data_IF_209199232613
#
_entry.id   IF_209199232613
#
_cell.length_a   1.000
_cell.length_b   1.000
_cell.length_c   1.000
_cell.angle_alpha   90.00
_cell.angle_beta   90.00
_cell.angle_gamma   90.00
#
_symmetry.space_group_name_H-M   'P 1'
#
loop_
_entity.id
_entity.type
_entity.pdbx_description
1 polymer ?
#
# COMPACT_ATOMS: atom_id res chain seq x y z
N UNK A 1 -26.13 42.65 55.98
CA UNK A 1 -27.62 42.70 56.19
C UNK A 1 -27.93 42.85 55.13
N UNK A 2 -29.12 42.11 54.55
CA UNK A 2 -30.54 41.87 55.87
C UNK A 2 -31.07 40.50 55.43
N UNK A 3 -31.89 39.88 56.70
CA UNK A 3 -32.79 38.83 56.28
C UNK A 3 -33.89 39.21 56.33
N UNK A 4 -34.87 38.20 56.11
CA UNK A 4 -36.69 37.93 56.50
C UNK A 4 -36.48 36.67 55.53
N UNK A 5 -36.73 35.13 56.13
CA UNK A 5 -37.63 34.57 56.85
C UNK A 5 -39.33 35.05 56.48
N UNK A 6 -40.11 33.72 56.46
CA UNK A 6 -40.21 32.18 56.74
C UNK A 6 -41.84 32.59 55.87
N UNK A 7 -41.77 30.75 55.51
CA UNK A 7 -43.51 30.23 55.79
C UNK A 7 -43.34 28.71 55.02
N UNK A 8 -43.25 27.86 55.54
CA UNK A 8 -43.34 26.13 55.29
C UNK A 8 -44.45 26.07 55.09
N UNK A 9 -44.87 25.76 54.07
CA UNK A 9 -46.31 24.12 54.26
C UNK A 9 -45.76 23.38 53.13
N UNK A 10 -45.53 21.93 53.71
CA UNK A 10 -45.62 20.41 52.87
C UNK A 10 -46.99 20.04 53.15
N UNK A 11 -47.81 19.22 52.12
CA UNK A 11 -47.00 17.83 52.06
C UNK A 11 -47.40 17.91 50.54
N UNK A 12 -47.30 16.68 49.97
CA UNK A 12 -47.14 14.97 50.32
C UNK A 12 -46.76 14.12 49.21
N UNK A 13 -45.87 13.03 50.17
CA UNK A 13 -45.33 11.80 49.66
C UNK A 13 -46.28 11.24 48.28
N UNK A 14 -45.52 11.21 47.45
CA UNK A 14 -46.68 9.57 46.11
C UNK A 14 -45.78 9.29 45.54
N UNK A 15 -45.42 8.63 45.44
CA UNK A 15 -44.45 7.18 44.44
C UNK A 15 -44.26 7.47 43.20
N UNK A 16 -42.97 7.19 43.23
CA UNK A 16 -42.05 6.86 41.99
C UNK A 16 -42.84 5.77 41.31
N UNK A 17 -43.11 5.95 39.80
CA UNK A 17 -43.16 4.84 38.78
C UNK A 17 -43.92 5.51 37.22
N UNK A 18 -42.88 5.35 36.55
CA UNK A 18 -43.74 5.58 34.59
C UNK A 18 -42.73 6.42 34.02
N UNK A 19 -41.53 6.10 33.30
CA UNK A 19 -40.99 6.88 32.24
C UNK A 19 -40.57 5.46 31.88
N UNK A 20 -40.06 4.30 31.48
CA UNK A 20 -39.73 3.08 30.86
C UNK A 20 -40.98 2.77 30.07
N UNK A 21 -41.88 2.91 30.14
CA UNK A 21 -42.78 2.24 29.00
C UNK A 21 -43.47 2.86 27.77
N UNK A 22 -43.09 4.62 27.69
CA UNK A 22 -43.51 5.31 25.77
C UNK A 22 -42.51 5.11 25.33
N UNK A 23 -41.00 5.13 26.10
CA UNK A 23 -39.98 4.48 24.67
C UNK A 23 -39.88 3.18 24.04
N UNK A 24 -40.20 2.47 24.53
CA UNK A 24 -40.77 0.95 24.38
C UNK A 24 -41.48 0.79 23.30
N UNK A 25 -42.70 1.83 23.36
CA UNK A 25 -43.93 1.59 22.66
C UNK A 25 -43.71 1.83 21.41
N UNK A 26 -43.12 3.28 21.29
CA UNK A 26 -42.69 3.93 20.04
C UNK A 26 -41.75 3.18 19.18
N UNK A 27 -40.98 2.67 20.40
CA UNK A 27 -39.94 1.59 19.05
C UNK A 27 -40.55 0.46 18.47
N UNK A 28 -41.53 -0.21 19.32
CA UNK A 28 -42.39 -1.41 19.10
C UNK A 28 -42.68 -1.25 17.77
N UNK A 29 -43.72 0.02 18.09
CA UNK A 29 -44.84 0.60 16.76
C UNK A 29 -43.98 0.80 15.38
N UNK A 30 -42.95 1.63 15.45
CA UNK A 30 -41.85 1.38 14.33
C UNK A 30 -41.40 0.57 14.09
N UNK A 31 -41.16 -0.61 14.17
CA UNK A 31 -40.52 -2.00 13.72
C UNK A 31 -41.60 -2.68 13.34
N UNK A 32 -43.56 -2.75 13.88
CA UNK A 32 -43.88 -3.12 13.20
C UNK A 32 -44.82 -2.68 11.92
N UNK A 33 -45.01 -0.89 11.96
CA UNK A 33 -44.88 -0.55 9.98
C UNK A 33 -43.50 -0.60 9.33
N UNK A 34 -42.23 -1.28 9.98
CA UNK A 34 -41.70 -1.79 9.07
C UNK A 34 -41.28 -3.07 8.44
N UNK A 35 -41.87 -3.86 9.15
CA UNK A 35 -42.31 -5.48 9.06
C UNK A 35 -43.90 -5.47 8.16
N UNK A 36 -44.98 -4.55 8.22
CA UNK A 36 -45.88 -4.24 7.00
C UNK A 36 -45.53 -3.88 6.04
N UNK A 37 -44.53 -3.29 5.62
CA UNK A 37 -44.38 -2.67 4.22
C UNK A 37 -43.43 -3.30 3.84
N UNK A 38 -42.55 -4.34 4.28
CA UNK A 38 -41.90 -5.04 3.81
C UNK A 38 -42.33 -5.90 2.97
N UNK A 39 -43.71 -6.72 3.82
CA UNK A 39 -44.63 -7.65 3.49
C UNK A 39 -45.36 -6.76 2.16
N UNK A 40 -45.69 -6.00 2.61
CA UNK A 40 -46.63 -5.40 1.38
C UNK A 40 -45.87 -5.26 0.02
N UNK A 41 -44.76 -4.50 0.08
CA UNK A 41 -43.46 -4.64 -0.96
C UNK A 41 -43.47 -6.05 -1.48
N UNK A 42 -43.32 -7.34 -0.85
CA UNK A 42 -42.53 -8.62 -1.25
C UNK A 42 -44.47 -8.95 -1.84
N UNK A 43 -45.57 -8.96 -1.44
CA UNK A 43 -46.72 -9.32 -2.23
C UNK A 43 -46.90 -8.30 -3.77
N UNK A 44 -46.61 -7.03 -3.40
CA UNK A 44 -46.23 -6.66 -5.13
C UNK A 44 -45.52 -6.48 -5.73
N UNK A 45 -44.36 -6.96 -5.52
CA UNK A 45 -43.30 -6.95 -6.47
C UNK A 45 -42.03 -8.65 -5.90
N UNK A 46 -42.62 -9.82 -6.13
CA UNK A 46 -42.37 -11.11 -5.82
C UNK A 46 -41.18 -11.55 -6.18
N UNK A 47 -41.50 -11.20 -7.86
CA UNK A 47 -39.98 -11.74 -8.79
C UNK A 47 -38.57 -10.92 -8.12
N UNK A 48 -38.96 -9.02 -7.51
CA UNK A 48 -38.24 -8.37 -7.77
C UNK A 48 -37.50 -8.48 -6.45
N UNK A 49 -38.22 -9.31 -5.16
CA UNK A 49 -37.63 -9.73 -3.66
C UNK A 49 -36.85 -11.04 -3.93
N UNK A 50 -37.63 -11.59 -4.61
CA UNK A 50 -36.79 -13.35 -4.86
C UNK A 50 -35.71 -12.56 -5.81
N UNK A 51 -35.36 -11.99 -6.52
CA UNK A 51 -34.11 -11.55 -7.28
C UNK A 51 -33.10 -11.25 -6.50
N UNK A 52 -33.62 -10.00 -5.69
CA UNK A 52 -32.84 -9.46 -4.43
C UNK A 52 -32.75 -10.45 -3.14
N UNK A 53 -32.98 -11.44 -2.83
CA UNK A 53 -32.65 -12.57 -2.34
C UNK A 53 -31.59 -13.26 -2.21
N UNK A 54 -31.95 -13.61 -4.00
CA UNK A 54 -30.94 -14.59 -4.98
C UNK A 54 -29.62 -13.59 -4.57
N UNK A 55 -29.80 -12.61 -5.00
CA UNK A 55 -28.29 -11.61 -5.32
C UNK A 55 -27.42 -11.66 -3.72
N UNK A 56 -28.21 -10.99 -2.71
CA UNK A 56 -27.36 -11.22 -1.26
C UNK A 56 -27.07 -12.96 -1.27
N UNK A 57 -28.05 -13.48 -1.40
CA UNK A 57 -27.18 -15.05 -1.26
C UNK A 57 -25.92 -15.33 -1.69
N UNK A 58 -25.57 -15.29 -3.39
CA UNK A 58 -24.83 -15.41 -3.99
C UNK A 58 -23.56 -14.35 -3.67
N UNK A 59 -23.44 -13.12 -3.38
CA UNK A 59 -22.93 -12.16 -2.54
C UNK A 59 -22.16 -13.04 -1.14
N UNK A 60 -23.40 -13.15 -0.72
CA UNK A 60 -22.33 -14.03 0.76
C UNK A 60 -21.81 -15.24 0.63
N UNK A 61 -22.37 -16.11 -0.22
CA UNK A 61 -21.28 -17.15 -0.67
C UNK A 61 -20.28 -17.15 -0.81
N UNK A 62 -19.84 -16.12 -1.91
CA UNK A 62 -18.58 -15.41 -2.43
C UNK A 62 -18.30 -14.84 -1.38
N UNK A 63 -18.64 -14.42 -0.61
CA UNK A 63 -17.81 -13.91 0.58
C UNK A 63 -17.07 -14.57 1.31
N UNK A 64 -17.65 -15.52 1.46
CA UNK A 64 -17.13 -16.90 2.79
C UNK A 64 -16.36 -17.76 1.55
N UNK A 65 -16.71 -18.02 0.39
CA UNK A 65 -15.21 -18.58 -0.20
C UNK A 65 -14.46 -17.85 0.20
N UNK A 66 -14.09 -16.41 -0.56
CA UNK A 66 -13.10 -15.65 -0.19
C UNK A 66 -12.40 -15.12 0.30
N UNK A 67 -13.33 -15.70 1.76
CA UNK A 67 -12.93 -15.50 3.22
C UNK A 67 -12.00 -16.98 3.63
N UNK A 68 -12.05 -17.97 2.84
CA UNK A 68 -11.47 -19.61 3.02
C UNK A 68 -10.41 -19.00 2.19
N UNK A 69 -9.94 -18.97 1.66
CA UNK A 69 -9.13 -19.18 0.18
C UNK A 69 -8.43 -18.01 1.43
N UNK A 70 -8.75 -16.66 1.63
CA UNK A 70 -7.72 -16.00 1.87
C UNK A 70 -6.74 -16.15 3.28
N UNK A 71 -7.81 -17.58 4.10
CA UNK A 71 -7.36 -17.58 5.54
C UNK A 71 -6.57 -18.87 4.93
N UNK A 72 -6.50 -19.63 4.18
CA UNK A 72 -5.63 -20.79 3.36
C UNK A 72 -4.58 -19.93 2.84
N UNK A 73 -4.48 -18.96 2.13
CA UNK A 73 -3.28 -18.20 1.80
C UNK A 73 -1.94 -17.63 3.04
N UNK A 74 -2.84 -17.09 3.93
CA UNK A 74 -2.27 -16.51 5.09
C UNK A 74 -1.78 -17.88 6.16
N UNK A 75 -2.75 -19.06 6.10
CA UNK A 75 -1.60 -20.25 6.86
C UNK A 75 -0.81 -20.88 5.87
N UNK A 76 -0.71 -21.10 4.57
CA UNK A 76 0.41 -21.55 3.99
C UNK A 76 1.50 -20.32 3.35
N UNK A 77 1.46 -19.40 3.90
CA UNK A 77 2.47 -18.46 3.46
C UNK A 77 2.61 -17.82 5.45
N UNK A 78 3.11 -18.07 6.07
CA UNK A 78 2.98 -17.48 7.67
C UNK A 78 4.39 -16.60 7.48
N UNK A 79 3.73 -15.84 8.19
CA UNK A 79 5.13 -14.24 8.60
C UNK A 79 6.84 -14.85 8.87
N UNK A 80 7.70 -14.84 7.69
CA UNK A 80 8.77 -14.99 7.72
C UNK A 80 10.25 -14.36 8.64
N UNK A 81 9.24 -12.83 8.93
CA UNK A 81 10.00 -11.46 9.51
C UNK A 81 9.33 -11.52 11.25
N UNK A 82 9.96 -10.54 11.13
CA UNK A 82 9.30 -9.73 12.88
C UNK A 82 8.30 -8.44 12.80
N UNK A 83 7.88 -8.39 14.25
CA UNK A 83 6.41 -7.76 14.46
C UNK A 83 7.30 -6.26 14.86
N UNK A 84 6.61 -5.18 14.64
CA UNK A 84 6.94 -3.85 15.03
C UNK A 84 5.87 -2.96 15.60
N UNK A 85 4.95 -2.67 16.62
CA UNK A 85 3.96 -1.95 17.16
C UNK A 85 4.53 -0.32 16.92
N UNK A 86 4.01 -0.09 15.54
CA UNK A 86 4.34 1.95 15.50
C UNK A 86 3.01 2.42 15.00
N UNK A 87 3.09 3.71 16.20
CA UNK A 87 2.05 4.82 16.52
C UNK A 87 0.19 3.44 16.06
N UNK A 88 0.25 2.58 16.65
CA UNK A 88 -0.90 1.94 16.56
C UNK A 88 -0.87 0.99 15.65
N UNK A 89 0.05 0.56 15.00
CA UNK A 89 0.57 -0.02 13.47
C UNK A 89 0.97 -1.27 13.66
N UNK A 90 0.93 -2.59 13.47
CA UNK A 90 1.50 -3.65 13.78
C UNK A 90 1.86 -3.74 12.07
N UNK A 91 3.36 -3.82 12.25
CA UNK A 91 4.02 -3.36 10.85
C UNK A 91 5.16 -4.65 10.71
N UNK A 92 5.32 -5.78 9.98
CA UNK A 92 6.00 -6.58 9.79
C UNK A 92 7.25 -6.26 8.88
N UNK A 93 8.29 -6.46 9.09
CA UNK A 93 9.21 -6.33 8.60
C UNK A 93 10.15 -7.75 8.45
N UNK A 94 11.19 -8.18 7.74
CA UNK A 94 11.94 -8.94 7.34
C UNK A 94 13.33 -8.04 7.64
N UNK A 95 13.97 -8.18 8.51
CA UNK A 95 15.71 -8.21 8.15
C UNK A 95 16.75 -9.48 8.11
N UNK A 96 18.10 -8.94 7.38
CA UNK A 96 18.96 -9.78 7.17
C UNK A 96 20.29 -9.50 6.63
N UNK A 97 20.95 -10.03 6.81
CA UNK A 97 22.64 -9.04 6.61
C UNK A 97 23.12 -8.69 8.02
N UNK A 98 24.25 -7.59 7.88
CA UNK A 98 25.09 -7.00 8.64
C UNK A 98 25.42 -5.88 7.89
N UNK A 99 25.94 -5.05 8.41
CA UNK A 99 26.80 -3.49 7.80
C UNK A 99 25.82 -2.26 7.91
N UNK A 100 26.25 -1.29 6.40
CA UNK A 100 25.43 -0.33 6.26
C UNK A 100 23.44 -0.32 6.40
N UNK A 101 22.68 0.29 6.87
CA UNK A 101 21.54 -0.19 6.50
C UNK A 101 20.72 0.44 5.38
N UNK A 102 20.00 -0.80 4.48
CA UNK A 102 19.44 -0.69 3.34
C UNK A 102 17.65 -1.06 3.87
N UNK A 103 17.06 0.02 3.52
CA UNK A 103 15.97 -0.34 3.53
C UNK A 103 14.82 -0.71 2.07
N UNK A 104 14.66 -1.61 2.18
CA UNK A 104 13.52 -1.68 0.94
C UNK A 104 11.72 -1.30 0.62
N UNK A 105 10.99 -1.04 0.08
CA UNK A 105 9.88 -0.49 0.31
C UNK A 105 9.32 -1.29 -0.97
N UNK A 106 8.51 -2.20 -0.93
CA UNK A 106 7.77 -2.61 -2.46
C UNK A 106 7.07 -2.16 -3.28
N UNK A 107 6.65 -2.14 -4.36
CA UNK A 107 5.37 -1.58 -5.18
C UNK A 107 3.77 -1.99 -4.53
N UNK A 108 3.27 -1.31 -4.82
CA UNK A 108 1.66 -1.22 -4.94
C UNK A 108 1.20 -3.29 -5.50
N UNK A 109 0.27 -3.24 -4.59
CA UNK A 109 -0.17 -4.73 -4.17
C UNK A 109 0.44 -6.17 -4.27
N UNK A 110 2.37 -5.37 -3.99
CA UNK A 110 2.65 -6.25 -3.85
C UNK A 110 3.65 -6.58 -2.23
N UNK A 111 4.14 -7.14 -1.70
CA UNK A 111 4.93 -7.34 -0.27
C UNK A 111 5.96 -7.94 -0.53
N UNK A 112 7.14 -8.06 0.98
CA UNK A 112 8.33 -8.38 1.23
C UNK A 112 8.59 -9.11 0.08
N UNK A 113 7.91 -10.87 0.11
CA UNK A 113 8.52 -12.05 -0.87
C UNK A 113 8.76 -11.00 -2.74
N UNK A 114 8.54 -10.34 -3.03
CA UNK A 114 8.88 -9.57 -4.23
C UNK A 114 10.50 -9.40 -3.79
N UNK A 115 10.72 -8.89 -3.18
CA UNK A 115 12.00 -8.60 -3.32
C UNK A 115 12.78 -10.35 -2.83
N UNK A 116 12.35 -10.84 -1.93
CA UNK A 116 13.16 -12.43 -1.62
C UNK A 116 12.88 -13.10 -3.17
N UNK A 117 11.93 -13.19 -3.76
CA UNK A 117 11.49 -14.09 -4.76
C UNK A 117 13.15 -13.71 -6.12
N UNK A 118 12.88 -12.18 -5.83
CA UNK A 118 13.59 -11.63 -6.75
C UNK A 118 15.38 -11.77 -6.37
N UNK A 119 15.81 -12.48 -5.26
CA UNK A 119 16.79 -12.06 -4.91
C UNK A 119 18.08 -11.05 -4.68
N UNK A 120 17.41 -10.37 -4.28
CA UNK A 120 17.95 -8.99 -4.04
C UNK A 120 18.03 -8.45 -2.88
N UNK A 121 17.08 -9.22 -2.26
CA UNK A 121 17.12 -9.27 -0.63
C UNK A 121 18.62 -10.29 0.04
N UNK A 122 18.55 -11.33 -0.75
CA UNK A 122 19.76 -12.03 -0.05
C UNK A 122 21.34 -11.39 -1.03
N UNK A 123 20.78 -11.30 -2.18
CA UNK A 123 22.27 -10.53 -2.18
C UNK A 123 22.45 -9.33 -1.70
N UNK A 124 22.18 -8.38 -1.24
CA UNK A 124 21.92 -7.17 -0.69
C UNK A 124 22.75 -7.64 0.26
N UNK A 125 22.16 -8.74 1.54
CA UNK A 125 22.18 -9.29 2.54
C UNK A 125 23.82 -9.68 2.68
N UNK A 126 24.36 -9.64 1.88
CA UNK A 126 26.67 -10.06 1.88
C UNK A 126 26.85 -9.33 2.36
N UNK A 127 26.33 -7.67 2.33
CA UNK A 127 27.31 -6.13 2.03
C UNK A 127 26.53 -5.37 3.15
N UNK A 128 24.82 -5.60 3.31
CA UNK A 128 23.90 -4.49 3.86
C UNK A 128 23.48 -4.84 4.98
N UNK A 129 22.55 -4.17 6.40
CA UNK A 129 22.00 -4.37 6.63
C UNK A 129 20.29 -4.91 6.23
N UNK A 130 20.11 -5.32 5.57
CA UNK A 130 18.67 -5.48 4.69
C UNK A 130 17.40 -5.60 5.53
N UNK A 131 16.62 -4.43 5.14
CA UNK A 131 15.38 -4.47 6.36
C UNK A 131 14.06 -3.98 5.61
N UNK A 132 13.27 -5.14 4.78
CA UNK A 132 12.55 -5.02 4.30
C UNK A 132 11.02 -4.84 4.63
N UNK A 133 10.40 -3.82 4.58
CA UNK A 133 9.10 -3.58 4.97
C UNK A 133 7.71 -4.35 4.36
N UNK A 134 6.67 -4.88 4.80
CA UNK A 134 5.49 -5.04 4.16
C UNK A 134 4.84 -3.70 4.64
N UNK A 135 4.39 -2.80 3.65
CA UNK A 135 4.08 -1.76 4.03
C UNK A 135 2.37 -1.77 4.65
N UNK A 136 1.86 -0.36 4.78
CA UNK A 136 0.44 -0.70 5.88
C UNK A 136 -0.59 -1.38 4.82
N UNK A 137 -0.97 -2.66 5.23
CA UNK A 137 -2.38 -3.78 4.20
C UNK A 137 -1.59 -4.17 3.54
N UNK A 138 -0.31 -4.37 3.35
CA UNK A 138 0.45 -5.18 2.32
C UNK A 138 0.83 -6.63 3.52
N UNK A 139 1.15 -8.22 2.93
CA UNK A 139 1.98 -8.97 3.34
C UNK A 139 0.90 -8.87 4.62
N UNK A 140 2.09 -8.89 5.91
CA UNK A 140 1.38 -9.28 7.22
C UNK A 140 0.85 -7.93 8.32
N UNK A 141 1.12 -6.81 7.64
CA UNK A 141 1.37 -5.72 8.09
C UNK A 141 -0.29 -4.87 8.21
N UNK A 142 -0.62 -4.78 9.41
CA UNK A 142 -1.81 -3.99 9.67
C UNK A 142 -2.23 -2.52 9.31
N UNK A 143 -3.30 -2.38 8.39
CA UNK A 143 -4.01 -1.04 7.56
C UNK A 143 -5.01 -0.27 8.87
N UNK A 144 -4.82 0.44 9.62
CA UNK A 144 -5.82 1.28 10.34
C UNK A 144 -6.71 1.93 9.12
N UNK A 145 -7.84 1.67 9.45
CA UNK A 145 -9.15 2.58 8.05
C UNK A 145 -9.24 4.19 8.57
N UNK A 146 -8.74 4.58 9.96
CA UNK A 146 -8.53 5.52 10.78
C UNK A 146 -7.71 6.90 9.61
N UNK A 147 -6.61 6.16 8.69
CA UNK A 147 -5.33 7.26 8.40
C UNK A 147 -5.37 6.94 6.61
N UNK A 148 -5.47 7.77 6.24
CA UNK A 148 -4.85 8.11 5.03
C UNK A 148 -3.54 7.80 4.28
N UNK A 149 -3.47 6.41 3.98
CA UNK A 149 -1.93 6.44 3.73
C UNK A 149 -1.23 6.68 2.74
N UNK A 150 -1.30 8.06 2.56
CA UNK A 150 -0.18 8.78 1.05
C UNK A 150 0.91 8.57 1.72
N UNK A 151 1.89 8.43 0.60
CA UNK A 151 3.27 8.43 0.61
C UNK A 151 4.06 9.07 1.98
N UNK A 152 3.56 10.21 1.84
CA UNK A 152 3.83 10.88 3.82
C UNK A 152 3.41 10.64 4.96
N UNK A 153 2.53 9.72 4.87
CA UNK A 153 1.61 8.87 5.66
C UNK A 153 2.62 7.87 6.26
N UNK A 154 2.91 7.15 5.45
CA UNK A 154 3.56 6.26 5.12
C UNK A 154 5.18 6.71 5.56
N UNK A 155 5.48 7.57 4.67
CA UNK A 155 6.88 7.60 5.46
C UNK A 155 7.14 8.38 6.69
N UNK A 156 5.81 8.77 7.65
CA UNK A 156 5.74 9.20 9.11
C UNK A 156 6.23 7.31 9.65
N UNK A 157 5.50 6.52 9.45
CA UNK A 157 5.22 5.33 10.08
C UNK A 157 6.63 4.39 10.06
N UNK A 158 7.17 4.62 9.13
CA UNK A 158 9.13 4.28 8.41
C UNK A 158 9.54 4.98 9.44
N UNK A 159 9.68 6.48 8.96
CA UNK A 159 10.55 6.65 10.15
C UNK A 159 10.44 6.55 11.78
N UNK A 160 9.26 6.59 12.30
CA UNK A 160 9.35 5.98 13.85
C UNK A 160 9.34 4.41 13.51
N UNK A 161 9.22 3.83 12.65
CA UNK A 161 9.85 2.43 12.83
C UNK A 161 11.37 2.07 12.48
N UNK A 162 12.12 3.10 11.54
CA UNK A 162 13.73 2.98 11.83
C UNK A 162 14.00 3.86 13.02
N UNK A 163 13.75 4.50 13.83
CA UNK A 163 13.98 4.69 15.21
C UNK A 163 13.90 3.50 15.74
N UNK A 164 12.95 3.22 15.99
CA UNK A 164 13.08 1.43 16.82
C UNK A 164 13.92 0.70 16.72
N UNK A 165 14.16 0.59 15.34
CA UNK A 165 14.84 -0.62 15.03
C UNK A 165 16.61 0.30 15.11
N UNK A 166 17.06 1.30 15.58
CA UNK A 166 17.92 2.18 15.46
C UNK A 166 18.75 2.59 14.71
N UNK A 167 18.11 2.69 13.57
CA UNK A 167 18.28 3.32 12.28
C UNK A 167 18.64 4.69 12.10
N UNK A 168 19.45 5.54 12.65
CA UNK A 168 19.34 6.79 12.32
C UNK A 168 19.95 7.42 10.78
N UNK A 169 20.28 6.49 9.73
CA UNK A 169 20.23 6.38 8.44
C UNK A 169 20.39 5.57 7.46
N UNK A 170 19.84 5.60 6.34
CA UNK A 170 19.94 4.33 5.41
C UNK A 170 20.17 4.69 4.01
N UNK A 171 20.38 4.11 3.34
CA UNK A 171 20.04 3.84 1.65
C UNK A 171 18.04 3.50 1.90
N UNK A 172 17.71 4.02 1.13
CA UNK A 172 16.72 3.64 0.95
C UNK A 172 16.32 3.56 -0.53
N UNK A 173 16.00 1.70 -0.87
CA UNK A 173 15.29 1.47 -2.09
C UNK A 173 14.04 1.87 -2.14
N UNK A 174 13.10 2.32 -3.04
CA UNK A 174 11.30 1.97 -3.33
C UNK A 174 11.30 1.69 -5.02
N UNK A 175 10.62 0.46 -5.08
CA UNK A 175 10.15 0.07 -6.43
C UNK A 175 8.98 0.39 -6.28
N UNK A 176 8.22 1.14 -7.56
CA UNK A 176 7.18 1.98 -8.20
C UNK A 176 6.07 2.85 -6.96
N UNK A 177 5.19 2.14 -6.46
CA UNK A 177 4.94 3.31 -5.58
C UNK A 177 5.77 3.24 -4.21
N UNK A 178 6.89 2.35 -3.35
CA UNK A 178 7.32 2.29 -2.84
C UNK A 178 8.22 3.65 -3.18
N UNK A 179 9.07 3.95 -4.62
CA UNK A 179 9.50 4.75 -4.83
C UNK A 179 9.09 6.36 -4.35
N UNK A 180 7.90 6.79 -4.83
CA UNK A 180 6.96 7.67 -4.22
C UNK A 180 7.32 8.08 -2.67
N UNK A 181 6.97 6.69 -2.03
CA UNK A 181 7.35 6.85 -0.55
C UNK A 181 8.55 7.26 0.11
N UNK A 182 9.63 6.09 -0.67
CA UNK A 182 11.10 6.74 -0.05
C UNK A 182 11.13 8.18 -0.52
N UNK A 183 11.01 8.54 -1.73
CA UNK A 183 10.89 10.21 -1.82
C UNK A 183 9.79 11.34 -0.92
N UNK A 184 9.65 10.63 -0.33
CA UNK A 184 8.53 11.41 0.73
C UNK A 184 9.03 11.67 2.09
N UNK A 185 9.51 9.91 2.55
CA UNK A 185 10.57 9.78 3.22
C UNK A 185 11.68 10.84 3.23
N UNK A 186 12.44 10.36 2.43
CA UNK A 186 13.97 11.63 2.44
C UNK A 186 13.78 13.32 2.54
N UNK A 187 12.19 13.67 1.62
CA UNK A 187 11.89 14.87 1.54
C UNK A 187 11.34 15.83 2.81
N UNK A 188 10.89 14.53 3.56
CA UNK A 188 10.30 15.29 4.91
C UNK A 188 11.58 15.11 6.25
N UNK A 189 12.32 14.31 5.64
CA UNK A 189 13.03 13.94 7.23
C UNK A 189 14.70 13.96 6.38
N UNK A 190 14.95 15.19 5.72
CA UNK A 190 16.80 15.21 5.51
C UNK A 190 17.55 14.59 6.63
N UNK A 191 18.10 14.07 6.12
CA UNK A 191 19.37 13.11 6.83
C UNK A 191 18.89 11.71 7.41
N UNK A 192 17.62 11.25 6.96
CA UNK A 192 17.37 9.71 7.16
C UNK A 192 17.84 8.91 5.79
N UNK A 193 17.15 9.57 4.60
CA UNK A 193 18.10 8.96 3.60
C UNK A 193 19.47 9.06 3.20
N UNK A 194 20.23 8.44 3.49
CA UNK A 194 21.44 9.08 3.00
C UNK A 194 21.85 8.85 1.70
N UNK A 195 21.26 8.10 0.75
CA UNK A 195 20.79 7.80 -0.83
C UNK A 195 19.46 6.97 -0.96
N UNK A 196 18.81 7.52 -2.18
CA UNK A 196 17.74 6.64 -2.56
C UNK A 196 17.96 6.10 -3.77
N UNK A 197 17.64 4.65 -3.56
CA UNK A 197 17.35 3.79 -5.41
C UNK A 197 16.00 3.84 -5.65
N UNK A 198 15.24 4.38 -6.53
CA UNK A 198 14.18 4.83 -7.17
C UNK A 198 13.82 3.78 -8.61
N UNK A 199 13.47 2.44 -8.44
CA UNK A 199 13.04 1.78 -9.27
C UNK A 199 11.74 1.72 -9.90
N UNK A 200 11.36 2.26 -11.35
CA UNK A 200 10.18 2.03 -11.91
C UNK A 200 9.26 3.11 -11.16
N UNK A 201 9.57 3.97 -10.61
CA UNK A 201 8.67 5.03 -9.85
C UNK A 201 7.73 5.53 -10.76
N UNK A 202 6.54 6.27 -10.10
CA UNK A 202 5.65 6.97 -10.51
C UNK A 202 5.89 8.68 -9.97
N UNK A 203 6.41 9.27 -10.70
CA UNK A 203 6.56 10.59 -9.82
C UNK A 203 6.07 11.72 -10.76
N UNK A 204 5.55 12.08 -11.81
CA UNK A 204 4.80 13.18 -12.70
C UNK A 204 3.45 12.75 -12.83
N UNK A 205 2.12 12.79 -12.75
CA UNK A 205 1.05 12.98 -12.91
C UNK A 205 0.21 12.91 -14.14
N UNK A 206 0.32 11.68 -14.94
CA UNK A 206 0.27 11.66 -16.01
C UNK A 206 -1.38 10.41 -16.13
N UNK A 207 -2.43 10.54 -17.34
CA UNK A 207 -3.40 10.16 -17.84
C UNK A 207 -3.01 8.45 -17.43
N UNK A 208 -3.61 8.00 -16.62
CA UNK A 208 -4.05 6.32 -15.90
C UNK A 208 -5.08 5.96 -15.46
N UNK A 209 -6.08 5.61 -16.50
CA UNK A 209 -7.05 4.86 -17.04
C UNK A 209 -7.34 3.49 -16.52
N UNK A 210 -5.72 2.83 -16.51
CA UNK A 210 -5.59 1.57 -15.31
C UNK A 210 -5.92 2.07 -14.02
N UNK A 211 -5.26 2.73 -13.30
CA UNK A 211 -5.36 3.01 -11.87
C UNK A 211 -6.74 3.30 -11.29
N UNK A 212 -7.06 4.18 -12.45
CA UNK A 212 -8.72 4.53 -12.30
C UNK A 212 -9.69 3.64 -12.11
N UNK A 213 -9.71 2.50 -13.08
CA UNK A 213 -10.31 1.18 -12.75
C UNK A 213 -10.05 0.63 -11.58
N UNK A 214 -8.46 0.38 -11.23
CA UNK A 214 -8.46 -0.38 -9.99
C UNK A 214 -8.34 0.22 -8.90
N UNK A 215 -8.72 1.30 -9.22
CA UNK A 215 -9.11 2.05 -7.52
C UNK A 215 -10.80 1.48 -7.02
N UNK A 216 -11.92 1.23 -7.84
CA UNK A 216 -13.24 0.94 -8.04
C UNK A 216 -13.31 0.41 -6.22
N UNK A 217 -12.33 -0.93 -5.63
CA UNK A 217 -12.52 -1.88 -4.44
C UNK A 217 -11.48 -0.26 -3.18
N UNK A 218 -11.47 0.87 -3.72
CA UNK A 218 -11.57 1.80 -2.60
C UNK A 218 -12.67 2.45 -2.34
N UNK A 219 -13.67 2.53 -2.76
CA UNK A 219 -14.82 3.38 -2.67
C UNK A 219 -15.91 2.80 -1.01
N UNK A 220 -15.80 3.96 0.15
CA UNK A 220 -16.65 3.70 1.48
C UNK A 220 -17.81 2.87 0.83
N UNK A 221 -18.22 1.77 1.55
CA UNK A 221 -19.60 0.72 1.59
C UNK A 221 -19.41 -0.25 0.41
N UNK A 222 -18.79 0.04 -0.63
CA UNK A 222 -19.16 -0.06 -1.64
C UNK A 222 -17.94 -1.23 -2.14
N UNK A 223 -16.86 -0.83 -2.36
CA UNK A 223 -15.46 -1.21 -1.99
C UNK A 223 -15.36 -2.25 -0.92
N UNK A 224 -16.19 -2.15 0.16
CA UNK A 224 -15.65 -3.54 0.85
C UNK A 224 -17.12 -4.86 0.29
N UNK A 225 -17.79 -4.56 -0.61
CA UNK A 225 -19.05 -5.45 -0.90
C UNK A 225 -18.10 -6.20 -2.29
N UNK A 226 -17.37 -5.01 -3.18
CA UNK A 226 -16.26 -5.64 -4.32
C UNK A 226 -15.45 -6.50 -3.37
N UNK A 227 -14.60 -6.02 -2.79
CA UNK A 227 -13.13 -6.78 -2.47
C UNK A 227 -13.46 -7.98 -1.36
N UNK A 228 -14.69 -8.18 -0.44
CA UNK A 228 -15.30 -9.63 -0.31
C UNK A 228 -15.92 -10.19 -1.28
N UNK A 229 -16.45 -10.36 -1.99
CA UNK A 229 -16.58 -10.65 -3.48
C UNK A 229 -16.10 -11.08 -4.79
N UNK A 230 -16.50 -9.79 -5.63
CA UNK A 230 -16.36 -10.03 -6.88
C UNK A 230 -14.70 -9.90 -7.53
N UNK A 231 -13.64 -8.63 -6.62
CA UNK A 231 -12.41 -8.77 -6.81
C UNK A 231 -11.12 -9.55 -6.52
N UNK A 232 -11.46 -10.46 -5.54
CA UNK A 232 -10.58 -11.37 -5.52
C UNK A 232 -10.79 -12.52 -6.88
N UNK A 233 -12.18 -12.84 -7.38
CA UNK A 233 -12.79 -13.25 -8.72
C UNK A 233 -11.90 -13.17 -9.81
N UNK A 234 -11.90 -11.19 -10.07
CA UNK A 234 -11.28 -10.96 -11.36
C UNK A 234 -10.10 -10.30 -11.20
N UNK A 235 -9.10 -10.65 -9.73
CA UNK A 235 -8.11 -10.45 -9.85
C UNK A 235 -7.25 -11.45 -10.43
N UNK A 236 -8.13 -12.66 -9.37
CA UNK A 236 -7.11 -14.42 -10.12
C UNK A 236 -7.59 -14.56 -11.80
N UNK A 237 -8.41 -14.23 -12.38
CA UNK A 237 -8.89 -14.64 -13.63
C UNK A 237 -7.79 -13.18 -14.15
N UNK A 238 -7.69 -12.06 -14.15
CA UNK A 238 -6.89 -10.82 -14.67
C UNK A 238 -4.79 -11.27 -14.33
N UNK A 239 -4.86 -11.99 -13.31
CA UNK A 239 -3.81 -12.58 -12.74
C UNK A 239 -2.44 -12.52 -14.21
N UNK A 240 -2.96 -13.44 -15.19
CA UNK A 240 -2.22 -13.80 -16.48
C UNK A 240 -1.50 -12.61 -17.34
N UNK A 241 -2.57 -12.09 -17.40
CA UNK A 241 -2.42 -10.48 -18.61
C UNK A 241 -1.79 -9.68 -17.47
N UNK A 242 -1.75 -9.58 -16.14
CA UNK A 242 -1.73 -8.52 -15.58
C UNK A 242 0.06 -8.69 -15.22
N UNK A 243 0.33 -10.00 -15.42
CA UNK A 243 1.61 -10.24 -15.46
C UNK A 243 2.57 -10.18 -16.52
N UNK A 244 1.97 -10.47 -17.34
CA UNK A 244 2.29 -10.12 -19.32
C UNK A 244 2.46 -8.66 -19.30
N UNK A 245 1.14 -7.65 -18.68
CA UNK A 245 1.68 -6.32 -18.35
C UNK A 245 2.99 -5.65 -17.96
N UNK A 246 2.66 -6.35 -17.23
CA UNK A 246 3.76 -5.59 -15.20
C UNK A 246 5.40 -5.91 -15.78
N UNK A 247 5.72 -7.61 -16.25
CA UNK A 247 7.09 -7.70 -17.09
C UNK A 247 6.89 -7.71 -18.43
N UNK A 248 6.52 -7.53 -19.29
CA UNK A 248 6.20 -7.38 -20.26
C UNK A 248 7.72 -6.13 -21.04
N UNK A 249 8.03 -6.43 -21.70
CA UNK A 249 8.27 -7.93 -22.67
C UNK A 249 8.98 -8.83 -22.51
N UNK A 250 9.58 -8.78 -21.52
CA UNK A 250 9.57 -10.16 -21.08
C UNK A 250 8.65 -10.74 -20.01
N UNK A 251 9.08 -12.38 -20.33
CA UNK A 251 7.89 -12.92 -18.91
C UNK A 251 8.45 -12.96 -17.75
N UNK A 252 7.48 -13.69 -16.69
CA UNK A 252 8.03 -13.55 -15.48
C UNK A 252 9.08 -14.11 -15.34
N UNK A 253 10.25 -14.33 -14.60
CA UNK A 253 11.20 -14.90 -14.78
C UNK A 253 10.81 -16.36 -13.54
N UNK A 254 11.57 -17.29 -14.10
CA UNK A 254 10.77 -18.85 -13.22
C UNK A 254 11.20 -18.29 -11.36
N UNK A 255 11.77 -17.89 -10.75
CA UNK A 255 12.05 -16.99 -9.43
C UNK A 255 10.81 -16.64 -9.37
N UNK A 256 10.24 -16.10 -9.77
CA UNK A 256 8.87 -15.22 -9.28
C UNK A 256 7.81 -16.49 -8.97
N UNK A 257 8.10 -17.73 -9.65
CA UNK A 257 6.62 -18.74 -9.11
C UNK A 257 6.77 -18.68 -7.63
N UNK A 258 8.00 -18.36 -6.98
CA UNK A 258 7.85 -18.58 -5.42
C UNK A 258 7.07 -17.57 -4.91
N UNK A 259 6.54 -16.44 -5.67
CA UNK A 259 6.21 -15.52 -5.15
C UNK A 259 4.65 -15.52 -4.65
N UNK A 260 4.06 -15.15 -3.19
CA UNK A 260 2.71 -15.85 -2.64
C UNK A 260 1.22 -14.46 -3.59
N UNK A 261 1.41 -15.16 -4.40
CA UNK A 261 -0.17 -14.94 -5.09
C UNK A 261 -1.26 -14.87 -4.67
N UNK A 262 -1.61 -15.89 -3.69
CA UNK A 262 -3.00 -15.98 -3.51
C UNK A 262 -2.92 -15.02 -2.04
N UNK A 263 -1.90 -14.28 -1.37
CA UNK A 263 -2.02 -13.23 -0.59
C UNK A 263 -2.57 -11.89 -1.25
N UNK A 264 -2.19 -11.63 -2.24
CA UNK A 264 -2.19 -10.55 -2.98
C UNK A 264 -3.68 -10.27 -3.26
N UNK A 265 -4.74 -11.57 -3.61
CA UNK A 265 -5.65 -11.59 -3.62
C UNK A 265 -7.19 -11.67 -2.37
N UNK A 266 -6.51 -11.32 -1.24
CA UNK A 266 -7.04 -11.11 -0.05
C UNK A 266 -7.74 -9.61 -0.44
N UNK A 267 -8.84 -9.68 0.63
CA UNK A 267 -9.89 -8.61 0.36
C UNK A 267 -9.04 -7.28 0.86
N UNK A 268 -8.46 -7.14 2.04
CA UNK A 268 -7.48 -6.34 2.62
C UNK A 268 -6.22 -5.76 1.44
N UNK A 269 -6.22 -6.60 0.74
CA UNK A 269 -5.03 -6.20 0.21
C UNK A 269 -5.02 -6.09 -1.19
N UNK A 270 -6.01 -6.04 -1.55
CA UNK A 270 -6.54 -5.18 -2.87
C UNK A 270 -7.28 -3.79 -2.33
N UNK A 271 -8.02 -4.43 -1.28
CA UNK A 271 -8.51 -2.40 -0.38
C UNK A 271 -7.02 -1.76 -0.74
N UNK A 272 -6.17 -1.96 0.07
CA UNK A 272 -5.26 -1.38 0.24
C UNK A 272 -4.53 -0.79 -1.02
N UNK A 273 -4.29 -1.86 -2.22
CA UNK A 273 -3.65 -1.85 -3.14
C UNK A 273 -4.63 -0.64 -4.44
N UNK A 274 -6.24 -0.72 -3.91
CA UNK A 274 -6.76 0.34 -4.72
C UNK A 274 -7.09 1.59 -4.36
N UNK A 275 -6.77 1.51 -2.83
CA UNK A 275 -6.80 3.24 -1.94
C UNK A 275 -5.14 3.55 -2.41
N UNK A 276 -4.42 2.69 -3.09
CA UNK A 276 -3.11 3.88 -3.55
C UNK A 276 -3.13 4.04 -5.10
N UNK A 277 -3.77 3.08 -4.98
CA UNK A 277 -4.31 3.79 -6.93
C UNK A 277 -5.16 4.80 -7.17
N UNK A 278 -6.12 4.87 -5.86
CA UNK A 278 -6.87 6.05 -6.26
C UNK A 278 -5.61 7.41 -5.97
N UNK A 279 -4.68 6.99 -4.89
CA UNK A 279 -3.77 8.59 -4.64
C UNK A 279 -2.64 8.46 -5.65
N UNK A 280 -2.52 7.53 -6.57
CA UNK A 280 -1.45 7.81 -7.89
C UNK A 280 -1.36 9.20 -8.28
N UNK A 281 -2.03 9.76 -8.42
CA UNK A 281 -2.08 10.85 -9.32
C UNK A 281 -2.09 12.29 -8.14
N UNK A 282 -3.12 12.18 -7.49
CA UNK A 282 -3.27 13.38 -6.59
C UNK A 282 -1.55 13.48 -5.85
N UNK A 283 -1.13 12.12 -5.74
CA UNK A 283 0.37 12.18 -5.02
C UNK A 283 1.51 12.47 -5.79
N UNK A 284 1.20 12.29 -6.93
CA UNK A 284 2.23 13.01 -8.04
C UNK A 284 2.37 14.59 -8.40
N UNK A 285 0.89 15.10 -8.37
CA UNK A 285 0.98 16.60 -8.39
C UNK A 285 1.06 16.92 -6.71
N UNK A 286 1.39 16.54 -5.94
CA UNK A 286 1.74 16.62 -4.09
C UNK A 286 3.27 16.69 -4.39
N UNK A 287 4.20 15.92 -5.20
CA UNK A 287 5.83 16.00 -4.45
C UNK A 287 6.50 16.99 -5.83
N UNK A 288 6.06 16.76 -7.00
CA UNK A 288 6.45 16.98 -8.12
C UNK A 288 7.47 18.06 -7.85
N UNK A 289 6.69 19.44 -7.49
CA UNK A 289 7.51 20.46 -7.38
C UNK A 289 8.66 20.34 -6.33
N UNK A 290 8.92 19.85 -5.49
CA UNK A 290 10.04 19.30 -4.46
C UNK A 290 10.70 18.52 -4.96
N UNK A 291 11.03 18.03 -6.04
CA UNK A 291 12.20 17.42 -6.23
C UNK A 291 13.56 17.40 -6.42
N UNK A 292 13.78 18.88 -6.99
CA UNK A 292 15.22 19.23 -6.79
C UNK A 292 15.42 19.82 -5.56
N UNK A 293 14.64 19.31 -4.35
CA UNK A 293 14.56 19.56 -3.17
C UNK A 293 15.77 18.66 -2.16
N UNK A 294 15.74 17.38 -3.28
CA UNK A 294 16.68 16.13 -3.25
C UNK A 294 18.21 16.60 -3.07
N UNK A 295 19.17 16.03 -2.12
CA UNK A 295 20.67 16.55 -1.94
C UNK A 295 21.57 15.53 -1.91
N UNK A 296 20.96 14.57 -1.13
CA UNK A 296 21.85 13.07 -1.18
C UNK A 296 22.14 12.42 -2.52
N UNK A 297 22.98 11.87 -2.75
CA UNK A 297 22.76 10.44 -3.98
C UNK A 297 21.94 10.09 -4.35
N UNK A 298 20.99 9.96 -5.89
CA UNK A 298 20.06 9.40 -6.57
C UNK A 298 20.15 8.55 -7.68
N UNK A 299 20.05 7.38 -7.33
CA UNK A 299 20.15 6.58 -8.21
C UNK A 299 19.07 5.77 -9.01
N UNK A 300 18.49 6.09 -10.44
CA UNK A 300 16.95 6.21 -10.46
C UNK A 300 17.35 4.44 -12.26
N UNK A 301 16.27 4.10 -11.41
CA UNK A 301 16.65 2.74 -12.35
C UNK A 301 14.85 2.11 -12.82
N UNK A 302 14.99 2.04 -14.44
CA UNK A 302 13.47 1.63 -15.03
C UNK A 302 14.25 0.79 -16.24
N UNK A 303 13.21 -0.01 -16.43
CA UNK A 303 13.43 -0.62 -17.57
C UNK A 303 12.39 0.33 -18.79
N UNK A 304 13.09 0.11 -20.23
CA UNK A 304 13.29 1.22 -21.27
C UNK A 304 11.88 0.84 -21.75
N UNK A 305 11.33 -0.71 -21.58
CA UNK A 305 10.22 -0.96 -22.12
C UNK A 305 9.07 -1.34 -21.49
N UNK A 306 8.70 -0.50 -20.01
CA UNK A 306 7.71 -0.68 -19.33
C UNK A 306 6.49 -0.08 -19.37
N UNK A 307 5.74 -1.03 -19.78
CA UNK A 307 4.16 -1.23 -20.27
C UNK A 307 3.22 -0.24 -18.80
N UNK A 308 3.97 -0.17 -18.26
CA UNK A 308 3.04 0.50 -16.86
C UNK A 308 3.02 2.48 -16.74
N UNK A 309 4.41 2.61 -16.55
CA UNK A 309 5.23 3.82 -16.45
C UNK A 309 5.62 4.27 -17.84
N UNK A 310 5.69 5.25 -18.20
CA UNK A 310 6.18 5.71 -19.32
C UNK A 310 7.91 6.43 -18.62
N UNK A 311 8.42 5.92 -18.95
CA UNK A 311 10.18 5.79 -18.86
C UNK A 311 11.03 7.36 -18.72
N UNK A 312 10.40 7.73 -19.69
CA UNK A 312 10.63 8.98 -20.66
C UNK A 312 9.85 10.06 -19.83
N UNK A 313 8.60 10.02 -19.63
CA UNK A 313 7.99 11.28 -18.67
C UNK A 313 7.92 11.30 -16.84
N UNK A 314 8.34 10.04 -16.41
CA UNK A 314 8.80 9.93 -15.23
C UNK A 314 10.27 9.83 -14.49
N UNK A 315 10.61 8.45 -15.22
CA UNK A 315 12.28 8.26 -14.25
C UNK A 315 12.95 9.18 -15.40
N UNK A 316 13.34 9.47 -16.47
CA UNK A 316 14.10 10.39 -17.33
C UNK A 316 14.16 12.05 -17.13
N UNK A 317 12.45 12.34 -17.09
CA UNK A 317 12.31 13.90 -16.24
C UNK A 317 12.66 13.74 -15.07
N UNK A 318 12.53 12.73 -14.08
CA UNK A 318 12.52 13.20 -12.67
C UNK A 318 14.51 13.21 -12.89
N UNK A 319 15.14 12.52 -13.70
CA UNK A 319 16.45 12.66 -13.71
C UNK A 319 16.94 13.86 -14.20
N UNK A 320 16.19 14.36 -15.21
CA UNK A 320 16.60 16.18 -15.17
C UNK A 320 16.06 16.83 -13.79
N UNK A 321 15.08 16.89 -13.48
CA UNK A 321 15.16 17.52 -11.85
C UNK A 321 15.73 17.59 -10.78
N UNK A 322 17.11 16.51 -10.98
CA UNK A 322 17.87 16.44 -9.54
C UNK A 322 18.80 15.65 -10.40
N UNK A 323 19.38 17.40 -10.91
CA UNK A 323 20.80 17.24 -11.57
C UNK A 323 22.16 16.36 -11.18
N UNK A 324 22.26 16.03 -9.69
CA UNK A 324 23.63 15.08 -9.36
C UNK A 324 22.73 13.42 -9.11
N UNK A 325 21.53 13.35 -9.95
CA UNK A 325 21.15 11.61 -9.72
C UNK A 325 21.89 10.87 -10.72
N UNK A 326 22.19 9.42 -11.13
CA UNK A 326 22.54 8.72 -12.09
C UNK A 326 20.77 8.22 -12.54
N UNK A 327 20.92 7.96 -13.84
CA UNK A 327 19.96 6.85 -14.20
C UNK A 327 20.54 5.68 -15.46
N UNK A 328 19.87 5.07 -14.78
CA UNK A 328 20.51 3.56 -15.19
C UNK A 328 19.00 3.09 -16.18
N UNK A 329 18.86 3.33 -17.54
CA UNK A 329 17.75 2.50 -18.46
C UNK A 329 18.10 0.97 -18.38
N UNK A 330 17.34 0.02 -18.53
CA UNK A 330 17.65 -0.83 -18.23
C UNK A 330 17.06 -1.67 -19.56
N UNK A 331 17.99 -2.12 -20.71
CA UNK A 331 17.47 -2.45 -22.13
C UNK A 331 16.53 -3.69 -21.85
N UNK A 332 15.23 -3.57 -22.83
CA UNK A 332 14.18 -4.52 -22.60
C UNK A 332 13.62 -5.25 -21.87
N UNK A 333 13.96 -4.39 -20.40
CA UNK A 333 12.98 -4.88 -19.67
C UNK A 333 11.65 -4.17 -19.45
N UNK A 334 10.99 -4.51 -18.31
CA UNK A 334 9.53 -4.13 -17.98
C UNK A 334 9.65 -3.61 -16.70
N UNK A 335 8.41 -3.11 -16.11
CA UNK A 335 8.03 -2.36 -14.98
C UNK A 335 9.05 -3.26 -13.53
N UNK A 336 9.17 -4.68 -13.36
CA UNK A 336 9.57 -5.39 -12.74
C UNK A 336 11.74 -5.36 -12.86
N UNK A 337 12.21 -4.69 -12.58
CA UNK A 337 13.48 -4.90 -13.02
C UNK A 337 14.50 -4.97 -12.06
N UNK A 338 13.50 -5.39 -10.88
CA UNK A 338 14.75 -5.81 -9.67
C UNK A 338 14.54 -7.08 -9.37
N UNK A 339 13.41 -8.20 -10.19
CA UNK A 339 12.80 -9.36 -10.97
C UNK A 339 13.97 -9.64 -12.19
N UNK A 340 13.70 -8.90 -12.86
CA UNK A 340 13.91 -9.05 -14.39
C UNK A 340 15.92 -8.77 -14.81
N UNK A 341 16.26 -7.74 -13.46
CA UNK A 341 17.61 -7.23 -14.06
C UNK A 341 18.02 -6.56 -12.40
N UNK A 342 18.17 -7.68 -11.70
CA UNK A 342 18.20 -8.17 -10.58
C UNK A 342 19.51 -7.75 -9.89
N UNK A 343 20.82 -7.80 -10.77
CA UNK A 343 22.39 -7.42 -10.62
C UNK A 343 22.51 -6.15 -10.96
N UNK A 344 21.34 -5.02 -11.99
CA UNK A 344 21.29 -3.74 -12.14
C UNK A 344 21.04 -2.69 -11.23
N UNK A 345 20.15 -3.39 -10.32
CA UNK A 345 19.35 -2.96 -9.06
C UNK A 345 20.63 -3.09 -8.22
N UNK A 346 21.10 -4.17 -7.92
CA UNK A 346 22.31 -3.98 -7.00
C UNK A 346 23.36 -3.11 -7.06
N UNK A 347 23.68 -3.11 -8.14
CA UNK A 347 24.54 -1.88 -8.92
C UNK A 347 24.34 -0.66 -8.34
N UNK A 348 23.14 -0.32 -8.35
CA UNK A 348 22.61 0.97 -8.43
C UNK A 348 22.76 1.56 -6.48
N UNK A 349 22.64 -0.04 -5.87
CA UNK A 349 22.76 0.34 -4.51
C UNK A 349 23.77 0.73 -4.14
N UNK A 350 25.09 -0.07 -5.20
CA UNK A 350 26.64 -0.07 -4.54
C UNK A 350 27.11 1.01 -4.88
N UNK A 351 26.51 2.07 -5.96
CA UNK A 351 26.59 3.40 -6.57
C UNK A 351 26.04 4.43 -5.52
N UNK A 352 25.03 4.12 -5.08
CA UNK A 352 24.65 4.81 -3.89
C UNK A 352 25.39 5.20 -2.45
N UNK A 353 25.77 3.85 -2.48
CA UNK A 353 26.37 3.47 -1.23
C UNK A 353 27.93 4.32 -1.05
N UNK A 354 28.54 4.01 -2.22
CA UNK A 354 29.97 4.46 -2.57
C UNK A 354 29.93 6.25 -2.58
N UNK A 355 28.62 6.70 -3.00
CA UNK A 355 28.90 8.00 -3.02
C UNK A 355 28.49 8.67 -1.82
N UNK A 356 27.63 8.60 -0.94
CA UNK A 356 26.75 8.78 0.11
C UNK A 356 28.26 8.81 1.27
N UNK A 357 29.38 7.64 0.85
CA UNK A 357 30.41 7.79 1.63
C UNK A 357 31.59 8.96 1.20
N UNK A 358 31.55 9.79 0.09
CA UNK A 358 32.09 10.98 -0.65
C UNK A 358 31.73 12.11 -1.35
N UNK A 359 30.54 12.70 -0.76
CA UNK A 359 29.71 13.49 -1.31
C UNK A 359 30.41 14.90 -2.39
N UNK A 360 31.96 14.70 -2.52
CA UNK A 360 32.91 15.71 -3.23
C UNK A 360 32.92 14.97 -4.63
N UNK A 361 32.41 13.83 -4.57
CA UNK A 361 32.24 13.00 -5.82
C UNK A 361 31.38 13.23 -7.15
N UNK A 362 31.29 14.00 -8.12
CA UNK A 362 30.69 13.91 -8.60
C UNK A 362 29.94 12.34 -9.43
N UNK A 363 29.40 12.17 -10.23
CA UNK A 363 28.66 10.89 -10.74
C UNK A 363 28.86 10.66 -12.02
N UNK A 364 29.59 9.49 -12.07
CA UNK A 364 29.83 9.24 -13.85
C UNK A 364 29.16 8.59 -14.56
N UNK A 365 28.35 9.81 -15.53
CA UNK A 365 27.93 8.68 -16.58
C UNK A 365 27.88 7.65 -17.10
N UNK A 366 27.85 6.39 -16.50
CA UNK A 366 27.82 5.41 -16.73
C UNK A 366 26.71 4.83 -18.12
N UNK A 367 26.92 5.03 -19.38
CA UNK A 367 26.41 3.90 -20.71
C UNK A 367 26.55 2.84 -19.74
N UNK A 368 25.69 1.77 -19.65
CA UNK A 368 25.76 0.16 -19.75
C UNK A 368 26.40 -0.07 -21.22
N UNK A 369 27.66 -0.26 -21.39
CA UNK A 369 27.77 -1.27 -22.70
C UNK A 369 27.41 -2.50 -22.48
N UNK A 370 26.33 -2.81 -23.85
CA UNK A 370 26.09 -3.82 -23.99
C UNK A 370 26.90 -5.04 -24.23
N UNK A 371 26.91 -6.19 -24.00
CA UNK A 371 27.65 -7.05 -23.65
C UNK A 371 27.54 -8.02 -25.31
N UNK A 372 28.34 -8.43 -26.03
CA UNK A 372 28.23 -8.98 -27.10
C UNK A 372 27.24 -10.51 -27.25
#
# INVERSE_FOLDING_TARGET
MVRCNISWMAPDFVHATSSATMSSALRLRSRVSLLSNIQTIAKAHPYAVAGGALTVGVLAISALVNRRFARAAEHDNPPAGQFLDVNGVRLHYLERGSGEPLVLLHGNGSMIQDFESSGLLDLAARTYRVIAFDRPGFGHSDRPRSVVWTPAAQAELLRSALDRLGVSGAIVLGHSWGASVAVALALKYPGLARGLVLVSGYYYPSFRPDVVALSAPAAPLIGDVLGHTLSPLVSRLMWPLMMAKIFGPQSAPEKFDAFPKEMTFRPSQIHASAAESALMIPDAFSLHDAYPKLKMPVAIVAGDEDRLVDVDAQSARLHGDIPQSTFHRVPGNGHMVHQTATDAVMSAIDEVARDGSNPDRRPASSEVQSAA
#
